data_IF_230811955610
#
_entry.id   IF_230811955610
#
_cell.length_a   1.000
_cell.length_b   1.000
_cell.length_c   1.000
_cell.angle_alpha   90.00
_cell.angle_beta   90.00
_cell.angle_gamma   90.00
#
_symmetry.space_group_name_H-M   'P 1'
#
loop_
_entity.id
_entity.type
_entity.pdbx_description
1 polymer ?
#
# COMPACT_ATOMS: atom_id res chain seq x y z
N UNK A 1 12.50 18.83 -19.94
CA UNK A 1 11.64 17.70 -19.37
C UNK A 1 11.69 18.27 -17.95
N UNK A 2 10.84 18.21 -17.30
CA UNK A 2 10.12 18.14 -15.32
C UNK A 2 11.06 17.29 -14.77
N UNK A 3 11.46 17.85 -13.53
CA UNK A 3 12.76 16.35 -12.88
C UNK A 3 11.34 15.67 -12.07
N UNK A 4 10.06 16.18 -12.02
CA UNK A 4 8.83 15.34 -11.74
C UNK A 4 8.70 13.92 -12.65
N UNK A 5 8.76 14.54 -13.67
CA UNK A 5 8.45 13.53 -14.94
C UNK A 5 9.18 12.48 -15.12
N UNK A 6 10.79 12.76 -14.74
CA UNK A 6 11.98 11.56 -14.68
C UNK A 6 11.38 10.84 -13.34
N UNK A 7 11.21 11.37 -11.99
CA UNK A 7 11.13 10.21 -10.76
C UNK A 7 9.89 9.68 -10.98
N UNK A 8 8.62 10.26 -11.89
CA UNK A 8 7.63 9.02 -12.01
C UNK A 8 7.81 8.41 -12.98
N UNK A 9 9.02 8.19 -14.05
CA UNK A 9 8.80 7.40 -15.11
C UNK A 9 10.11 6.20 -14.60
N UNK A 10 10.58 6.43 -13.28
CA UNK A 10 11.63 5.72 -12.31
C UNK A 10 11.00 4.92 -11.47
N UNK A 11 9.75 5.42 -10.85
CA UNK A 11 8.85 4.84 -10.56
C UNK A 11 8.15 3.73 -11.18
N UNK A 12 7.37 3.88 -12.39
CA UNK A 12 6.72 3.43 -13.02
C UNK A 12 7.59 2.06 -13.73
N UNK A 13 8.81 2.26 -13.84
CA UNK A 13 9.91 0.99 -14.60
C UNK A 13 9.94 0.28 -12.67
N UNK A 14 9.82 0.40 -11.96
CA UNK A 14 9.60 0.20 -10.89
C UNK A 14 8.31 -0.71 -10.47
N UNK A 15 7.20 -0.83 -11.42
CA UNK A 15 5.96 -0.98 -11.20
C UNK A 15 5.57 -2.70 -10.87
N UNK A 16 6.89 -3.60 -11.36
CA UNK A 16 6.66 -5.18 -11.29
C UNK A 16 6.91 -4.82 -9.72
N UNK A 17 8.08 -4.05 -8.90
CA UNK A 17 7.89 -4.49 -7.65
C UNK A 17 6.57 -4.02 -6.76
N UNK A 18 6.41 -3.08 -7.46
CA UNK A 18 5.14 -2.36 -6.48
C UNK A 18 3.74 -3.88 -6.80
N UNK A 19 3.63 -4.28 -7.54
CA UNK A 19 3.03 -5.30 -7.79
C UNK A 19 2.76 -6.02 -6.18
N UNK A 20 3.96 -6.60 -5.79
CA UNK A 20 4.30 -7.48 -4.92
C UNK A 20 4.34 -6.74 -3.53
N UNK A 21 4.86 -5.65 -3.60
CA UNK A 21 4.28 -4.82 -2.38
C UNK A 21 2.65 -4.51 -1.95
N UNK A 22 2.06 -4.54 -3.23
CA UNK A 22 0.60 -4.68 -3.36
C UNK A 22 -0.04 -6.22 -2.67
N UNK A 23 -0.02 -7.13 -3.25
CA UNK A 23 0.03 -8.39 -2.67
C UNK A 23 0.88 -8.60 -1.12
N UNK A 24 1.84 -8.18 -1.04
CA UNK A 24 2.48 -8.34 0.62
C UNK A 24 1.24 -7.50 1.71
N UNK A 25 1.18 -6.10 0.94
CA UNK A 25 -0.10 -5.64 1.99
C UNK A 25 -1.35 -5.92 1.89
N UNK A 26 -1.84 -6.79 1.13
CA UNK A 26 -3.14 -7.79 1.00
C UNK A 26 -2.86 -8.65 2.04
N UNK A 27 -1.74 -9.56 2.17
CA UNK A 27 -1.57 -10.94 2.82
C UNK A 27 -1.74 -10.21 4.67
N UNK A 28 -1.06 -9.05 4.72
CA UNK A 28 -0.85 -8.58 5.37
C UNK A 28 -2.20 -7.89 6.39
N UNK A 29 -2.89 -7.30 5.36
CA UNK A 29 -4.11 -6.51 6.22
C UNK A 29 -5.21 -7.72 6.42
N UNK A 30 -5.16 -8.91 5.53
CA UNK A 30 -5.69 -10.27 5.87
C UNK A 30 -5.50 -10.77 7.26
N UNK A 31 -4.13 -10.93 7.58
CA UNK A 31 -3.65 -11.12 9.40
C UNK A 31 -3.89 -10.78 9.82
N UNK A 32 -4.14 -9.03 9.61
CA UNK A 32 -4.32 -8.22 10.30
C UNK A 32 -5.75 -8.59 10.69
N UNK A 33 -6.82 -8.55 9.88
CA UNK A 33 -8.24 -8.59 9.90
C UNK A 33 -8.82 -9.79 11.26
N UNK A 34 -8.00 -10.80 10.96
CA UNK A 34 -7.95 -12.05 11.63
C UNK A 34 -7.48 -11.92 13.13
N UNK A 35 -6.57 -10.38 13.59
CA UNK A 35 -6.50 -10.23 14.75
C UNK A 35 -7.16 -9.48 15.31
N UNK A 36 -8.12 -8.42 14.49
CA UNK A 36 -9.12 -7.80 15.46
C UNK A 36 -10.09 -8.44 16.46
N UNK A 37 -10.45 -9.67 16.19
CA UNK A 37 -11.29 -10.32 17.37
C UNK A 37 -10.92 -10.63 18.78
N UNK A 38 -9.44 -10.90 18.46
CA UNK A 38 -8.68 -11.15 20.06
C UNK A 38 -7.75 -9.82 20.55
N UNK A 39 -8.46 -8.84 20.49
CA UNK A 39 -8.00 -7.55 20.68
C UNK A 39 -8.71 -6.52 21.40
N UNK A 40 -9.07 -6.76 22.30
CA UNK A 40 -9.54 -4.96 23.35
C UNK A 40 -9.23 -3.71 23.44
N UNK A 41 -10.69 -2.96 23.31
CA UNK A 41 -10.34 -2.01 23.57
C UNK A 41 -9.98 -1.74 24.96
N UNK A 42 -9.09 -1.33 25.39
CA UNK A 42 -8.10 -1.13 26.62
C UNK A 42 -6.97 -1.85 27.01
N UNK A 43 -6.92 -2.98 25.42
CA UNK A 43 -5.62 -4.15 25.95
C UNK A 43 -4.25 -2.86 25.71
N UNK A 44 -3.11 -3.56 26.03
CA UNK A 44 -1.64 -2.70 25.21
C UNK A 44 -1.49 -2.97 23.84
N UNK A 45 -2.13 -3.55 23.06
CA UNK A 45 -2.06 -4.22 22.31
C UNK A 45 -3.08 -3.15 21.36
N UNK A 46 -4.51 -2.77 21.99
CA UNK A 46 -5.22 -2.21 20.92
C UNK A 46 -4.64 -0.94 19.99
N UNK A 47 -4.07 0.03 20.44
CA UNK A 47 -3.28 1.42 19.75
C UNK A 47 -2.12 0.88 18.63
N UNK A 48 -1.79 -1.17 19.13
CA UNK A 48 -0.91 -1.20 17.63
C UNK A 48 -1.60 -1.69 16.74
N UNK A 49 -2.82 -1.99 16.90
CA UNK A 49 -4.12 -2.68 16.11
C UNK A 49 -4.24 -1.24 15.04
N UNK A 50 -4.84 -0.50 15.85
CA UNK A 50 -5.34 1.04 15.21
C UNK A 50 -4.26 1.76 14.42
N UNK A 51 -2.71 1.98 14.57
CA UNK A 51 -1.71 2.09 13.98
C UNK A 51 -1.73 1.53 12.79
N UNK A 52 -1.70 -0.06 13.14
CA UNK A 52 -1.32 -0.95 12.03
C UNK A 52 -2.21 -1.27 10.62
N UNK A 53 -3.61 -0.73 11.23
CA UNK A 53 -4.85 -0.40 10.26
C UNK A 53 -4.24 0.21 9.46
N UNK A 54 -4.27 1.50 10.18
CA UNK A 54 -3.85 2.71 9.31
C UNK A 54 -3.11 2.76 8.33
N UNK A 55 -1.35 2.09 8.84
CA UNK A 55 -0.74 1.96 8.40
C UNK A 55 -0.95 0.80 6.58
N UNK A 56 -1.56 -0.34 7.08
CA UNK A 56 -1.96 -1.00 5.91
C UNK A 56 -3.09 -0.18 5.28
N UNK A 57 -3.84 0.58 5.65
CA UNK A 57 -5.05 0.64 4.47
C UNK A 57 -4.37 1.80 3.97
N UNK A 58 -3.85 2.73 4.40
CA UNK A 58 -2.69 3.94 3.79
C UNK A 58 -1.80 3.69 3.01
N UNK A 59 -1.22 2.75 2.95
CA UNK A 59 -0.06 2.13 1.94
C UNK A 59 -0.80 1.60 1.06
N UNK A 60 -1.91 0.59 1.24
CA UNK A 60 -2.47 0.18 0.19
C UNK A 60 -3.23 1.26 -0.92
N UNK A 61 -3.57 2.08 -0.48
CA UNK A 61 -4.03 2.92 -1.00
C UNK A 61 -3.00 3.71 -1.76
N UNK A 62 -1.86 4.35 -1.10
CA UNK A 62 -1.14 4.88 -2.08
C UNK A 62 -0.12 4.03 -3.35
N UNK A 63 -0.15 2.63 -2.86
CA UNK A 63 0.35 2.18 -3.52
C UNK A 63 -0.30 1.47 -5.13
N UNK A 64 -1.86 1.29 -4.69
CA UNK A 64 -2.63 0.82 -5.72
C UNK A 64 -2.63 2.19 -6.93
N UNK A 65 -2.64 3.17 -5.95
CA UNK A 65 -3.02 4.45 -6.68
C UNK A 65 -1.74 4.48 -7.79
N UNK A 66 -0.87 4.54 -6.97
CA UNK A 66 1.05 4.74 -7.86
C UNK A 66 0.62 3.54 -9.17
N UNK A 67 0.24 2.46 -8.56
CA UNK A 67 0.46 1.46 -9.73
C UNK A 67 -0.66 1.67 -10.77
N UNK A 68 -2.02 1.91 -10.13
CA UNK A 68 -3.14 2.16 -11.83
C UNK A 68 -2.29 3.68 -12.51
N UNK A 69 -1.67 4.69 -11.72
CA UNK A 69 -1.34 5.82 -12.50
C UNK A 69 -0.57 5.78 -13.57
N UNK A 70 0.65 4.67 -13.18
CA UNK A 70 1.63 3.92 -13.39
C UNK A 70 0.83 3.21 -14.68
N UNK A 71 -0.16 2.62 -14.94
CA UNK A 71 -0.34 1.89 -15.65
C UNK A 71 -1.24 2.35 -16.72
N UNK A 72 -2.12 3.31 -16.21
CA UNK A 72 -2.76 4.32 -17.27
C UNK A 72 -1.59 4.60 -18.26
N UNK A 73 -0.43 5.24 -17.56
CA UNK A 73 0.14 6.51 -18.41
C UNK A 73 0.95 5.32 -19.32
N UNK A 74 1.11 4.27 -19.64
CA UNK A 74 1.97 3.13 -20.26
C UNK A 74 0.88 3.10 -21.34
N UNK A 75 -0.21 3.16 -21.26
CA UNK A 75 -1.28 2.89 -22.08
C UNK A 75 -1.93 3.85 -22.90
N UNK A 76 -1.31 4.79 -22.41
CA UNK A 76 -1.77 6.33 -23.30
C UNK A 76 -0.24 6.91 -23.66
N UNK A 77 0.57 6.11 -23.56
CA UNK A 77 1.70 6.26 -24.07
C UNK A 77 1.80 5.32 -25.67
#
# INVERSE_FOLDING_TARGET
MSKTSTLLDLVAAQRAQIRVIIALLIASGLLLALSIPFVEPGDRAFPILVIDIVLVVGALGFFSTTYWYCTKRAMDD
#
